data_IF_202518009191
#
_entry.id   IF_202518009191
#
_cell.length_a   1.000
_cell.length_b   1.000
_cell.length_c   1.000
_cell.angle_alpha   90.00
_cell.angle_beta   90.00
_cell.angle_gamma   90.00
#
_symmetry.space_group_name_H-M   'P 1'
#
loop_
_entity.id
_entity.type
_entity.pdbx_description
1 polymer ?
#
# COMPACT_ATOMS: atom_id res chain seq x y z
N UNK A 1 -5.18 -12.49 -5.39
CA UNK A 1 -4.79 -12.05 -4.42
C UNK A 1 -3.89 -13.04 -3.54
N UNK A 2 -4.55 -14.39 -3.58
CA UNK A 2 -3.37 -15.22 -3.02
C UNK A 2 -2.24 -15.49 -3.47
N UNK A 3 -2.66 -16.01 -5.45
CA UNK A 3 -0.89 -15.56 -5.93
C UNK A 3 0.30 -14.89 -5.47
N UNK A 4 -0.59 -13.51 -4.99
CA UNK A 4 0.45 -12.21 -4.60
C UNK A 4 0.89 -12.88 -3.41
N UNK A 5 0.10 -13.02 -2.43
CA UNK A 5 0.58 -13.55 -0.70
C UNK A 5 1.76 -14.92 -0.83
N UNK A 6 0.95 -15.82 -1.46
CA UNK A 6 2.12 -17.04 -2.33
C UNK A 6 3.64 -16.65 -2.13
N UNK A 7 3.62 -16.00 -3.58
CA UNK A 7 5.13 -15.73 -4.17
C UNK A 7 5.74 -14.61 -2.90
N UNK A 8 4.93 -13.95 -2.28
CA UNK A 8 5.53 -12.88 -1.14
C UNK A 8 5.91 -13.63 0.13
N UNK A 9 5.20 -14.50 0.29
CA UNK A 9 5.31 -15.66 1.52
C UNK A 9 6.98 -16.78 1.61
N UNK A 10 6.82 -17.00 0.04
CA UNK A 10 8.04 -17.73 -0.59
C UNK A 10 9.26 -17.73 -1.01
N UNK A 11 9.14 -16.30 -0.67
CA UNK A 11 10.66 -15.48 -1.18
C UNK A 11 11.02 -15.12 0.14
N UNK A 12 12.40 -15.41 0.25
CA UNK A 12 12.92 -14.88 1.24
C UNK A 12 13.23 -13.08 1.75
N UNK A 13 13.07 -12.96 2.92
CA UNK A 13 13.09 -11.52 3.17
C UNK A 13 14.23 -10.59 3.46
N UNK A 14 14.23 -9.93 2.66
CA UNK A 14 15.54 -9.38 2.89
C UNK A 14 15.98 -7.94 3.91
N UNK A 15 14.99 -8.25 4.32
CA UNK A 15 14.87 -6.79 5.43
C UNK A 15 15.79 -6.56 6.28
N UNK A 16 16.78 -7.31 6.65
CA UNK A 16 18.04 -7.46 7.70
C UNK A 16 19.19 -7.26 6.60
N UNK A 17 18.70 -8.13 5.85
CA UNK A 17 20.22 -7.73 4.77
C UNK A 17 20.82 -6.32 3.87
N UNK A 18 19.23 -6.10 3.65
CA UNK A 18 18.95 -4.79 3.16
C UNK A 18 19.68 -3.60 3.77
N UNK A 19 19.37 -3.14 5.21
CA UNK A 19 20.30 -2.70 6.45
C UNK A 19 21.79 -2.66 6.36
N UNK A 20 22.10 -4.21 6.16
CA UNK A 20 23.46 -3.86 5.65
C UNK A 20 24.12 -3.57 4.60
N UNK A 21 23.22 -3.82 3.62
CA UNK A 21 23.64 -3.36 2.60
C UNK A 21 23.94 -2.05 2.04
N UNK A 22 22.89 -1.46 2.53
CA UNK A 22 23.03 -0.16 2.79
C UNK A 22 23.86 0.88 3.28
N UNK A 23 24.33 0.42 4.11
CA UNK A 23 26.08 0.95 4.57
C UNK A 23 27.33 0.89 3.49
N UNK A 24 27.10 -0.23 2.30
CA UNK A 24 27.87 -0.58 1.72
C UNK A 24 27.99 0.41 0.56
N UNK A 25 26.78 1.40 0.40
CA UNK A 25 26.53 2.08 -0.73
C UNK A 25 28.04 2.92 -1.39
N UNK A 26 28.45 2.52 -2.04
CA UNK A 26 29.17 3.45 -3.24
C UNK A 26 29.29 5.01 -3.16
N UNK A 27 30.14 5.14 -3.18
CA UNK A 27 30.22 6.69 -3.77
C UNK A 27 28.75 7.05 -5.15
N UNK A 28 28.44 5.91 -6.13
CA UNK A 28 27.94 6.17 -7.25
C UNK A 28 26.27 5.66 -6.72
N UNK A 29 26.16 5.37 -5.46
CA UNK A 29 25.48 5.22 -5.31
C UNK A 29 24.63 3.63 -5.31
N UNK A 30 25.64 2.88 -5.69
CA UNK A 30 25.55 1.68 -5.83
C UNK A 30 25.83 0.12 -5.09
N UNK A 31 25.34 -0.69 -4.84
CA UNK A 31 26.16 -2.24 -4.17
C UNK A 31 25.96 -3.54 -4.89
N UNK A 32 26.57 -4.07 -5.31
CA UNK A 32 27.34 -5.54 -6.39
C UNK A 32 26.73 -6.23 -5.10
N UNK A 33 25.99 -6.92 -5.18
CA UNK A 33 25.26 -7.92 -4.39
C UNK A 33 25.79 -9.66 -5.10
N UNK A 34 26.28 -10.40 -4.45
CA UNK A 34 26.42 -11.96 -4.71
C UNK A 34 25.52 -12.19 -3.77
N UNK A 35 24.25 -13.37 -4.00
CA UNK A 35 23.57 -13.96 -3.22
C UNK A 35 23.11 -15.63 -4.03
N UNK A 36 23.05 -16.38 -2.67
CA UNK A 36 22.11 -17.56 -3.48
C UNK A 36 20.40 -16.95 -3.23
N UNK A 37 19.21 -17.53 -4.30
CA UNK A 37 18.60 -17.49 -4.81
C UNK A 37 18.17 -18.56 -5.31
N UNK A 38 16.69 -18.74 -4.78
CA UNK A 38 15.87 -19.64 -5.78
C UNK A 38 15.11 -19.71 -6.44
N UNK A 39 14.71 -20.38 -7.66
CA UNK A 39 13.97 -19.87 -8.09
C UNK A 39 12.77 -19.26 -8.21
N UNK A 40 11.86 -19.37 -6.88
CA UNK A 40 10.91 -18.38 -6.36
C UNK A 40 11.35 -16.61 -5.92
N UNK A 41 12.62 -16.74 -5.65
CA UNK A 41 12.95 -15.67 -5.02
C UNK A 41 13.33 -14.66 -6.48
N UNK A 42 14.11 -15.59 -7.41
CA UNK A 42 14.12 -14.79 -8.99
C UNK A 42 13.02 -14.24 -9.49
N UNK A 43 11.75 -15.10 -9.26
CA UNK A 43 10.60 -14.91 -10.36
C UNK A 43 9.61 -13.98 -8.94
N UNK A 44 10.23 -13.89 -7.55
CA UNK A 44 8.99 -12.64 -6.75
C UNK A 44 10.13 -11.20 -7.15
N UNK A 45 11.23 -11.54 -7.28
CA UNK A 45 11.71 -9.94 -7.62
C UNK A 45 11.96 -9.36 -8.83
N UNK A 46 11.74 -10.15 -10.11
CA UNK A 46 11.12 -9.79 -10.95
C UNK A 46 10.03 -9.16 -11.50
N UNK A 47 9.01 -9.41 -10.85
CA UNK A 47 7.43 -8.75 -10.53
C UNK A 47 7.05 -8.23 -9.53
N UNK A 48 8.02 -8.17 -8.44
CA UNK A 48 7.26 -7.04 -7.03
C UNK A 48 7.09 -5.66 -7.54
N UNK A 49 8.17 -5.15 -8.13
CA UNK A 49 8.10 -3.89 -8.65
C UNK A 49 6.91 -3.21 -9.37
N UNK A 50 6.63 -3.77 -9.81
CA UNK A 50 4.98 -4.00 -11.02
C UNK A 50 4.18 -4.16 -10.17
N UNK A 51 4.26 -5.48 -9.79
CA UNK A 51 2.68 -5.14 -8.44
C UNK A 51 2.55 -4.39 -7.41
N UNK A 52 3.74 -3.88 -6.57
CA UNK A 52 3.45 -3.09 -6.04
C UNK A 52 3.23 -1.15 -6.83
N UNK A 53 3.48 -1.09 -7.57
CA UNK A 53 3.01 -0.11 -8.41
C UNK A 53 1.71 -0.10 -8.96
N UNK A 54 1.12 -1.23 -9.25
CA UNK A 54 0.06 -2.09 -9.47
C UNK A 54 -1.10 -1.89 -8.69
N UNK A 55 -0.77 -2.60 -6.94
CA UNK A 55 -1.08 -2.42 -6.04
C UNK A 55 -1.29 -0.77 -5.09
N UNK A 56 -0.66 0.15 -5.40
CA UNK A 56 -0.73 1.39 -5.09
C UNK A 56 -1.52 2.44 -6.27
N UNK A 57 -1.83 1.16 -7.44
CA UNK A 57 -2.85 2.31 -8.33
C UNK A 57 -4.30 2.32 -7.86
N UNK A 58 -4.34 0.72 -7.70
CA UNK A 58 -5.77 0.35 -6.77
C UNK A 58 -5.76 0.86 -5.51
N UNK A 59 -4.98 1.42 -4.42
CA UNK A 59 -5.27 1.66 -3.37
C UNK A 59 -6.00 3.24 -3.77
N UNK A 60 -5.13 3.72 -5.03
CA UNK A 60 -4.93 5.65 -4.82
C UNK A 60 -6.53 5.38 -5.45
N UNK A 61 -6.93 4.76 -6.63
CA UNK A 61 -8.77 4.62 -6.86
C UNK A 61 -9.34 4.42 -6.18
N UNK A 62 -9.49 3.37 -5.23
CA UNK A 62 -10.08 2.82 -4.30
C UNK A 62 -10.21 4.14 -3.19
N UNK A 63 -9.68 4.83 -2.28
CA UNK A 63 -9.37 6.13 -1.73
C UNK A 63 -9.84 7.19 -2.77
N UNK A 64 -10.04 7.41 -3.87
CA UNK A 64 -10.34 8.25 -4.63
C UNK A 64 -12.52 8.15 -4.90
N UNK A 65 -12.29 6.76 -4.90
CA UNK A 65 -13.95 6.32 -5.02
C UNK A 65 -14.69 6.91 -4.05
N UNK A 66 -13.72 5.85 -2.36
CA UNK A 66 -14.30 6.62 -0.90
C UNK A 66 -14.15 8.04 -1.02
N UNK A 67 -14.63 9.16 -1.01
CA UNK A 67 -14.38 10.82 -0.57
C UNK A 67 -15.67 10.50 -0.16
N UNK A 68 -15.58 12.10 0.60
CA UNK A 68 -17.24 12.55 1.45
C UNK A 68 -17.91 13.01 -0.03
N UNK A 69 -18.64 12.77 0.15
CA UNK A 69 -19.93 13.54 -0.84
C UNK A 69 -20.58 15.06 -0.09
N UNK A 70 -20.18 16.07 -0.81
CA UNK A 70 -21.02 17.27 -0.24
C UNK A 70 -22.36 17.35 0.44
N UNK A 71 -22.68 17.83 1.88
CA UNK A 71 -23.89 17.50 2.19
C UNK A 71 -24.94 18.35 1.54
N UNK A 72 -25.76 17.67 0.56
CA UNK A 72 -26.69 18.41 0.16
C UNK A 72 -28.13 18.03 0.43
N UNK A 73 -27.74 17.51 1.86
CA UNK A 73 -29.22 16.66 2.32
C UNK A 73 -29.44 17.92 3.49
N UNK A 74 -30.87 17.35 3.80
CA UNK A 74 -31.83 18.38 5.00
C UNK A 74 -31.09 18.06 5.83
N UNK A 75 -29.84 18.86 6.80
CA UNK A 75 -29.69 18.69 7.26
C UNK A 75 -30.36 19.62 8.95
N UNK A 76 -30.72 19.21 9.91
CA UNK A 76 -31.29 19.61 11.47
C UNK A 76 -30.29 20.31 11.89
N UNK A 77 -29.17 20.83 12.10
CA UNK A 77 -27.73 21.30 12.01
C UNK A 77 -26.93 21.63 10.89
N UNK A 78 -27.11 22.86 10.68
CA UNK A 78 -26.21 23.59 9.74
C UNK A 78 -24.51 23.63 9.90
N UNK A 79 -24.33 23.17 11.30
CA UNK A 79 -23.20 23.90 12.06
C UNK A 79 -22.70 22.38 12.25
N UNK A 80 -23.30 21.30 11.69
CA UNK A 80 -22.97 19.84 11.55
C UNK A 80 -22.58 18.81 10.86
N UNK A 81 -22.81 19.66 9.36
CA UNK A 81 -23.74 18.70 8.68
C UNK A 81 -22.74 17.57 8.66
N UNK A 82 -23.92 16.49 8.21
CA UNK A 82 -23.96 15.04 8.26
C UNK A 82 -22.94 14.03 6.53
N UNK A 83 -21.29 14.33 6.25
CA UNK A 83 -20.95 13.79 5.70
C UNK A 83 -21.00 12.30 5.06
N UNK A 84 -21.60 11.72 4.33
CA UNK A 84 -21.37 10.60 3.81
C UNK A 84 -20.41 10.27 2.27
N UNK A 85 -19.79 8.95 2.90
CA UNK A 85 -19.16 8.42 1.29
C UNK A 85 -19.90 8.45 0.11
N UNK A 86 -19.14 9.47 -0.85
CA UNK A 86 -20.05 9.52 -2.63
C UNK A 86 -20.12 7.95 -2.76
N UNK A 87 -19.26 6.63 -2.76
CA UNK A 87 -19.67 5.73 -3.01
C UNK A 87 -20.27 4.85 -2.84
N UNK A 88 -20.42 5.12 -1.00
CA UNK A 88 -21.09 3.60 -0.29
C UNK A 88 -22.34 4.30 0.36
N UNK A 89 -22.38 5.74 0.35
CA UNK A 89 -23.15 6.47 1.10
C UNK A 89 -23.30 5.84 2.80
N UNK A 90 -22.46 5.65 3.21
CA UNK A 90 -22.61 5.69 4.56
C UNK A 90 -21.85 6.57 5.23
N UNK A 91 -22.11 7.17 6.54
CA UNK A 91 -21.01 8.37 7.48
C UNK A 91 -20.09 8.29 6.98
N UNK A 92 -19.45 9.29 6.78
CA UNK A 92 -17.98 10.07 6.51
C UNK A 92 -17.03 9.92 7.85
N UNK A 93 -15.96 9.37 7.86
CA UNK A 93 -15.54 8.46 6.98
C UNK A 93 -15.99 7.02 7.31
N UNK A 94 -16.27 6.08 5.52
CA UNK A 94 -17.19 4.95 5.62
C UNK A 94 -15.53 4.02 6.28
N UNK A 95 -16.02 2.87 6.53
CA UNK A 95 -15.23 1.57 6.73
C UNK A 95 -14.53 1.44 5.83
N UNK A 96 -14.87 1.33 4.67
CA UNK A 96 -13.27 1.05 3.80
C UNK A 96 -12.53 1.69 3.31
N UNK A 97 -13.16 3.64 3.85
CA UNK A 97 -11.91 4.57 3.65
C UNK A 97 -10.78 4.04 5.02
N UNK A 98 -11.33 3.71 6.03
CA UNK A 98 -11.17 3.65 6.72
C UNK A 98 -9.79 2.29 7.32
N UNK A 99 -10.44 1.25 6.57
CA UNK A 99 -9.15 -0.03 6.46
C UNK A 99 -8.17 0.58 5.40
N UNK A 100 -8.62 1.16 4.41
CA UNK A 100 -7.46 1.36 3.44
C UNK A 100 -6.82 2.59 3.77
N UNK A 101 -6.65 3.61 4.61
CA UNK A 101 -6.29 4.85 5.01
C UNK A 101 -5.05 3.50 6.46
N UNK A 102 -5.66 3.03 7.09
CA UNK A 102 -5.14 2.08 8.00
C UNK A 102 -3.96 1.60 7.17
N UNK A 103 -4.35 1.08 5.94
CA UNK A 103 -2.80 -0.09 5.09
C UNK A 103 -1.67 1.06 4.48
N UNK A 104 -2.63 2.01 3.85
CA UNK A 104 -1.74 3.04 3.04
C UNK A 104 -1.17 3.95 3.65
N UNK A 105 -1.57 4.46 5.02
CA UNK A 105 -0.73 5.39 6.02
C UNK A 105 0.20 4.40 7.05
N UNK A 106 0.42 3.59 7.34
CA UNK A 106 1.64 2.90 8.03
C UNK A 106 2.68 2.65 7.68
N UNK A 107 3.25 3.42 8.46
CA UNK A 107 5.13 3.24 7.46
C UNK A 107 5.84 2.50 7.84
N UNK A 108 6.65 1.60 6.68
CA UNK A 108 7.25 0.75 6.43
C UNK A 108 7.58 0.73 8.44
N UNK A 109 7.75 -0.87 8.72
CA UNK A 109 8.40 -1.42 10.29
C UNK A 109 9.97 -0.82 9.75
N UNK A 110 10.58 -0.11 10.62
CA UNK A 110 11.45 0.37 10.72
C UNK A 110 12.75 -0.82 10.86
#
# INVERSE_FOLDING_TARGET
MEGLRYRAQSASSWLQSSRHYSRLINREGVIPVSARMTPGDLAFLAEAREQILQFTELSGRLIDLHQPLDAGGITTDPSSPIRRCRSCMWRWPCPTFGILSEVVDRPPSA
#
